data_IF_376355222160
#
_entry.id   IF_376355222160
#
_cell.length_a   1.000
_cell.length_b   1.000
_cell.length_c   1.000
_cell.angle_alpha   90.00
_cell.angle_beta   90.00
_cell.angle_gamma   90.00
#
_symmetry.space_group_name_H-M   'P 1'
#
loop_
_entity.id
_entity.type
_entity.pdbx_description
1 polymer ?
#
# COMPACT_ATOMS: atom_id res chain seq x y z
N UNK A 1 12.65 -1.80 0.23
CA UNK A 1 11.44 -2.50 0.67
C UNK A 1 11.75 -4.08 0.31
N UNK A 2 10.80 -4.87 1.28
CA UNK A 2 11.13 -6.63 1.55
C UNK A 2 10.30 -7.10 0.33
N UNK A 3 10.70 -8.57 0.18
CA UNK A 3 9.81 -9.53 -0.73
C UNK A 3 9.02 -9.50 -0.33
N UNK A 4 7.99 -9.25 -1.13
CA UNK A 4 6.50 -10.07 -1.03
C UNK A 4 6.26 -11.22 -1.31
N UNK A 5 5.20 -12.25 -0.62
CA UNK A 5 5.07 -13.79 -0.62
C UNK A 5 3.18 -13.82 -0.66
N UNK A 6 2.94 -14.74 -1.25
CA UNK A 6 1.61 -14.94 -0.86
C UNK A 6 1.55 -16.15 0.13
N UNK A 7 0.80 -16.04 1.32
CA UNK A 7 0.50 -16.79 2.27
C UNK A 7 -0.92 -17.52 2.46
N UNK A 8 -1.22 -18.37 2.99
CA UNK A 8 -2.43 -18.95 3.12
C UNK A 8 -2.55 -19.18 4.83
N UNK A 9 -3.48 -18.34 5.36
CA UNK A 9 -3.82 -18.07 6.80
C UNK A 9 -4.88 -19.35 6.93
N UNK A 10 -4.76 -20.03 7.90
CA UNK A 10 -6.22 -20.86 8.52
C UNK A 10 -6.72 -20.13 10.07
N UNK A 11 -7.98 -19.41 9.43
CA UNK A 11 -8.11 -18.87 11.30
C UNK A 11 -8.61 -19.78 12.29
N UNK A 12 -7.64 -19.40 13.38
CA UNK A 12 -8.23 -20.37 14.33
C UNK A 12 -9.75 -20.17 15.24
N UNK A 13 -10.14 -21.17 14.64
CA UNK A 13 -11.77 -21.35 15.07
C UNK A 13 -11.23 -21.64 16.56
N UNK A 14 -12.39 -21.81 17.51
CA UNK A 14 -12.13 -22.71 18.85
C UNK A 14 -12.94 -23.81 18.50
N UNK A 15 -11.91 -24.89 19.13
CA UNK A 15 -12.62 -26.43 19.33
C UNK A 15 -13.84 -26.51 19.41
N UNK A 16 -15.00 -26.36 18.15
CA UNK A 16 -16.39 -26.80 18.27
C UNK A 16 -16.57 -28.10 16.88
N UNK A 17 -16.51 -29.36 17.26
CA UNK A 17 -16.58 -30.00 16.37
C UNK A 17 -17.61 -29.88 15.37
N UNK A 18 -16.90 -30.00 13.86
CA UNK A 18 -17.25 -29.68 12.48
C UNK A 18 -17.97 -30.87 12.46
N UNK A 19 -19.07 -30.49 11.95
CA UNK A 19 -20.18 -31.37 11.19
C UNK A 19 -20.03 -31.37 9.33
N UNK A 20 -20.24 -32.52 8.99
CA UNK A 20 -20.01 -33.41 7.56
C UNK A 20 -20.16 -31.94 6.15
N UNK A 21 -21.14 -30.82 6.55
CA UNK A 21 -21.92 -30.50 5.67
C UNK A 21 -21.66 -28.68 5.44
N UNK A 22 -20.77 -28.19 6.90
CA UNK A 22 -20.39 -26.81 7.19
C UNK A 22 -18.48 -26.15 6.14
N UNK A 23 -19.46 -25.43 5.17
CA UNK A 23 -18.56 -24.81 3.91
C UNK A 23 -17.92 -24.04 4.64
N UNK A 24 -16.13 -24.28 4.78
CA UNK A 24 -15.38 -23.25 5.82
C UNK A 24 -15.21 -22.63 4.99
N UNK A 25 -15.58 -21.46 6.08
CA UNK A 25 -15.12 -20.12 5.24
C UNK A 25 -13.59 -20.22 4.32
N UNK A 26 -13.62 -20.21 2.84
CA UNK A 26 -11.78 -20.32 2.71
C UNK A 26 -11.79 -18.72 2.16
N UNK A 27 -11.22 -17.83 3.94
CA UNK A 27 -10.71 -16.69 3.64
C UNK A 27 -9.40 -17.18 3.05
N UNK A 28 -9.12 -17.01 2.39
CA UNK A 28 -7.65 -16.59 1.24
C UNK A 28 -7.27 -15.40 1.54
N UNK A 29 -6.17 -15.25 3.13
CA UNK A 29 -6.11 -14.06 3.36
C UNK A 29 -4.43 -14.19 2.50
N UNK A 30 -4.00 -13.28 2.07
CA UNK A 30 -2.61 -13.25 1.12
C UNK A 30 -2.23 -11.53 1.41
N UNK A 31 -1.19 -11.59 2.42
CA UNK A 31 -0.55 -10.47 2.63
C UNK A 31 0.72 -9.98 1.86
N UNK A 32 0.73 -8.94 0.58
CA UNK A 32 1.80 -8.36 0.28
C UNK A 32 3.12 -8.34 1.39
N UNK A 33 3.66 -9.15 1.64
CA UNK A 33 4.85 -9.68 2.49
C UNK A 33 5.63 -8.11 2.81
N UNK A 34 5.98 -6.92 3.47
CA UNK A 34 6.86 -6.07 4.64
C UNK A 34 7.28 -7.48 5.56
N UNK A 35 8.34 -7.77 5.16
CA UNK A 35 9.79 -9.07 6.48
C UNK A 35 10.23 -8.21 6.93
N UNK A 36 11.01 -8.55 7.85
CA UNK A 36 12.01 -7.91 8.64
C UNK A 36 12.66 -9.02 8.75
N UNK A 37 13.86 -9.16 8.66
CA UNK A 37 15.02 -10.00 8.43
C UNK A 37 15.33 -10.15 9.92
N UNK A 38 16.37 -11.65 10.46
CA UNK A 38 16.57 -11.80 12.07
C UNK A 38 17.80 -10.89 12.41
N UNK A 39 18.53 -10.30 11.17
CA UNK A 39 19.59 -9.26 11.66
C UNK A 39 19.27 -7.62 11.29
N UNK A 40 17.95 -7.33 11.45
CA UNK A 40 17.78 -6.03 11.52
C UNK A 40 18.21 -4.99 12.32
N UNK A 41 18.67 -3.54 11.70
CA UNK A 41 18.78 -2.63 12.89
C UNK A 41 17.77 -2.34 13.92
N UNK A 42 17.88 -1.56 14.94
CA UNK A 42 16.93 -1.11 16.01
C UNK A 42 15.48 -0.32 15.13
N UNK A 43 17.00 0.76 14.14
CA UNK A 43 15.80 1.40 13.19
C UNK A 43 15.02 0.96 12.57
N UNK A 44 15.83 -0.03 11.21
CA UNK A 44 14.56 -1.16 10.82
C UNK A 44 13.38 -1.75 11.43
N UNK A 45 13.68 -2.20 12.87
CA UNK A 45 12.46 -2.42 13.24
C UNK A 45 11.46 -1.67 13.64
N UNK A 46 12.07 -0.25 14.25
CA UNK A 46 11.21 0.88 14.52
C UNK A 46 10.55 1.28 13.55
N UNK A 47 11.24 1.40 12.04
CA UNK A 47 10.55 1.79 11.02
C UNK A 47 9.56 0.77 10.38
N UNK A 48 9.46 -0.63 10.59
CA UNK A 48 8.45 -1.68 10.37
C UNK A 48 7.66 -1.61 11.09
N UNK A 49 7.77 -1.06 12.64
CA UNK A 49 6.61 -1.14 13.39
C UNK A 49 5.90 0.25 13.23
N UNK A 50 6.31 1.58 13.21
CA UNK A 50 6.09 2.40 12.52
C UNK A 50 5.30 2.42 11.60
N UNK A 51 5.64 1.32 10.36
CA UNK A 51 4.58 1.29 9.59
C UNK A 51 3.14 0.44 9.28
N UNK A 52 2.99 -0.35 10.01
CA UNK A 52 2.67 -0.93 10.81
C UNK A 52 1.45 -0.26 11.43
N UNK A 53 1.77 0.60 12.45
CA UNK A 53 0.79 1.61 13.35
C UNK A 53 0.70 2.59 12.33
N UNK A 54 1.19 3.22 11.21
CA UNK A 54 0.52 3.95 10.71
C UNK A 54 -0.82 3.49 9.45
N UNK A 55 -0.49 2.16 9.34
CA UNK A 55 -1.23 1.21 8.49
C UNK A 55 -2.93 1.15 9.66
N UNK A 56 -2.76 0.45 10.85
CA UNK A 56 -4.05 0.67 11.25
C UNK A 56 -4.94 2.23 11.70
N UNK A 57 -4.46 3.35 10.95
CA UNK A 57 -5.37 4.12 11.55
C UNK A 57 -5.87 4.32 10.26
N UNK A 58 -5.85 3.74 9.66
CA UNK A 58 -6.55 3.98 8.25
C UNK A 58 -7.89 2.68 7.27
N UNK A 59 -9.32 3.33 7.52
CA UNK A 59 -10.07 2.09 7.01
C UNK A 59 -11.08 2.72 6.03
N UNK A 60 -10.52 2.38 4.80
CA UNK A 60 -11.15 3.19 3.94
C UNK A 60 -10.68 2.27 2.27
N UNK A 61 -12.17 2.30 1.44
CA UNK A 61 -11.90 1.50 0.46
C UNK A 61 -10.90 1.62 -0.87
N UNK A 62 -10.36 2.75 -0.56
CA UNK A 62 -8.91 2.89 -1.39
C UNK A 62 -8.13 2.82 -0.70
N UNK A 63 -7.92 2.68 0.57
CA UNK A 63 -6.13 2.69 0.97
C UNK A 63 -6.01 0.91 1.33
N UNK A 64 -5.41 0.80 1.13
CA UNK A 64 -4.93 -0.69 1.42
C UNK A 64 -4.66 -1.08 2.77
N UNK A 65 -5.86 -2.12 3.33
CA UNK A 65 -5.99 -2.68 5.13
C UNK A 65 -4.90 -3.68 6.00
N UNK A 66 -4.74 -2.64 6.96
CA UNK A 66 -3.40 -3.89 7.46
C UNK A 66 -5.02 -5.02 8.01
N UNK A 67 -4.21 -6.22 7.95
CA UNK A 67 -5.22 -7.25 8.65
C UNK A 67 -4.41 -7.69 9.93
N UNK A 68 -3.27 -7.52 10.22
CA UNK A 68 -2.67 -7.94 11.33
C UNK A 68 -0.98 -7.93 11.15
N UNK A 69 -0.36 -8.17 12.30
CA UNK A 69 1.24 -7.94 12.38
C UNK A 69 1.15 -9.16 13.34
N UNK A 70 2.72 -9.92 13.03
CA UNK A 70 3.50 -11.76 13.42
C UNK A 70 4.83 -10.84 14.18
N UNK A 71 4.61 -10.71 15.53
CA UNK A 71 5.91 -10.26 16.57
C UNK A 71 6.41 -11.53 17.37
N UNK A 72 5.72 -12.50 16.96
CA UNK A 72 6.43 -13.66 17.67
C UNK A 72 7.43 -14.65 17.35
N UNK A 73 7.79 -14.42 16.15
CA UNK A 73 8.77 -15.17 16.08
C UNK A 73 9.65 -14.50 14.37
N UNK A 74 10.77 -14.80 14.44
CA UNK A 74 11.32 -13.91 13.04
C UNK A 74 10.97 -15.01 11.86
N UNK A 75 11.23 -14.33 10.99
CA UNK A 75 10.88 -12.78 10.60
C UNK A 75 9.52 -12.25 11.08
N UNK A 76 9.60 -10.84 11.16
CA UNK A 76 7.87 -10.53 11.59
C UNK A 76 7.64 -10.11 10.82
N UNK A 77 6.09 -10.14 10.70
CA UNK A 77 5.24 -9.44 9.84
C UNK A 77 4.40 -8.67 9.61
N UNK A 78 4.01 -7.96 8.73
CA UNK A 78 2.85 -7.14 8.59
C UNK A 78 1.85 -7.70 7.34
N UNK A 79 0.87 -7.78 7.90
CA UNK A 79 -0.25 -9.00 6.81
C UNK A 79 -1.22 -8.13 6.38
N UNK A 80 -1.18 -8.04 5.36
CA UNK A 80 -2.25 -6.96 4.77
C UNK A 80 -3.54 -7.45 3.71
N UNK A 81 -4.40 -6.59 3.47
CA UNK A 81 -5.45 -7.24 2.10
C UNK A 81 -5.06 -7.94 1.16
N UNK A 82 -5.43 -9.05 0.64
CA UNK A 82 -4.79 -9.67 -1.26
C UNK A 82 -5.28 -8.48 -2.31
N UNK A 83 -4.19 -8.16 -2.90
CA UNK A 83 -4.61 -7.54 -4.11
C UNK A 83 -3.82 -8.08 -5.52
N UNK A 84 -4.24 -8.85 -5.87
CA UNK A 84 -4.03 -9.76 -7.01
C UNK A 84 -4.05 -8.98 -8.27
N UNK A 85 -4.28 -7.65 -8.39
CA UNK A 85 -4.03 -6.81 -9.35
C UNK A 85 -2.82 -6.32 -9.53
N UNK A 86 -1.99 -6.31 -8.47
CA UNK A 86 -0.31 -5.69 -8.74
C UNK A 86 -0.61 -4.28 -8.71
N UNK A 87 0.38 -3.86 -8.55
CA UNK A 87 0.50 -2.53 -8.63
C UNK A 87 -0.01 -2.05 -9.90
N UNK A 88 -0.35 -0.30 -9.78
CA UNK A 88 -1.10 0.33 -11.47
C UNK A 88 0.00 0.33 -11.80
N UNK A 89 1.41 0.99 -11.95
CA UNK A 89 2.24 1.22 -12.81
C UNK A 89 2.40 -0.17 -13.68
N UNK A 90 3.17 -1.56 -13.08
CA UNK A 90 3.07 -2.44 -13.77
C UNK A 90 1.73 -2.63 -14.65
N UNK A 91 0.64 -2.55 -14.17
CA UNK A 91 -1.08 -3.04 -14.43
C UNK A 91 -1.11 -2.22 -15.87
N UNK A 92 -0.56 -0.81 -15.71
CA UNK A 92 -1.24 0.22 -16.73
C UNK A 92 0.44 0.22 -18.06
N UNK A 93 1.07 -0.19 -17.67
CA UNK A 93 2.41 -0.74 -18.58
C UNK A 93 2.28 -2.11 -19.53
N UNK A 94 1.76 -3.03 -18.76
CA UNK A 94 0.56 -4.17 -19.26
C UNK A 94 -0.37 -3.76 -20.00
N UNK A 95 -1.27 -3.04 -20.05
CA UNK A 95 -2.43 -2.56 -20.59
C UNK A 95 -2.49 -1.46 -21.79
N UNK A 96 -1.00 -1.25 -22.12
CA UNK A 96 -0.55 -0.36 -23.28
C UNK A 96 -1.14 -1.12 -24.77
N UNK A 97 -1.53 -0.87 -26.09
CA UNK A 97 -1.92 -1.07 -26.97
C UNK A 97 -0.71 -1.92 -27.51
N UNK A 98 -0.78 -2.83 -27.94
CA UNK A 98 0.17 -3.62 -29.13
C UNK A 98 0.18 -3.36 -30.31
N UNK A 99 1.16 -3.15 -30.86
CA UNK A 99 1.06 -3.04 -32.59
C UNK A 99 0.23 -4.08 -32.76
N UNK A 100 -0.54 -3.72 -33.73
CA UNK A 100 -1.41 -4.31 -34.49
C UNK A 100 -2.96 -4.45 -33.78
N UNK A 101 -2.90 -4.19 -32.55
CA UNK A 101 -4.40 -4.15 -31.75
C UNK A 101 -5.25 -2.83 -32.28
N UNK A 102 -6.55 -3.50 -32.74
CA UNK A 102 -7.66 -2.65 -33.18
C UNK A 102 -8.18 -1.63 -32.07
N UNK A 103 -8.01 -2.14 -30.15
CA UNK A 103 -8.19 -1.74 -29.17
C UNK A 103 -7.47 -1.76 -28.50
N UNK A 104 -7.70 -0.66 -27.30
CA UNK A 104 -7.23 -0.55 -26.29
C UNK A 104 -8.13 -1.93 -25.19
N UNK A 105 -7.16 -2.19 -24.36
CA UNK A 105 -7.63 -2.91 -23.25
C UNK A 105 -8.11 -1.86 -21.70
N UNK A 106 -7.45 -1.04 -21.52
CA UNK A 106 -8.80 -0.23 -21.09
C UNK A 106 -8.78 0.87 -21.49
N UNK A 107 -10.59 1.01 -21.49
CA UNK A 107 -10.94 2.48 -22.07
C UNK A 107 -10.51 3.81 -21.20
N UNK A 108 -11.22 4.76 -21.31
CA UNK A 108 -10.75 5.87 -20.49
C UNK A 108 -12.15 6.20 -19.64
N UNK A 109 -13.15 5.48 -19.82
CA UNK A 109 -13.69 5.50 -18.08
C UNK A 109 -12.95 4.37 -17.31
N UNK A 110 -12.26 3.28 -17.81
CA UNK A 110 -11.75 2.68 -16.80
C UNK A 110 -10.50 3.30 -15.90
N UNK A 111 -10.13 4.37 -17.05
CA UNK A 111 -8.72 5.05 -16.49
C UNK A 111 -9.32 6.05 -15.31
N UNK A 112 -10.87 6.84 -15.52
CA UNK A 112 -11.39 7.56 -14.85
C UNK A 112 -11.42 7.28 -13.53
N UNK A 113 -12.10 5.74 -13.74
CA UNK A 113 -12.58 5.08 -12.24
C UNK A 113 -11.42 5.18 -11.12
N UNK A 114 -10.04 4.72 -11.67
CA UNK A 114 -9.00 4.58 -11.26
C UNK A 114 -8.75 5.71 -10.92
N UNK A 115 -8.72 6.89 -11.53
CA UNK A 115 -8.42 8.21 -10.86
C UNK A 115 -9.20 8.80 -9.91
N UNK A 116 -10.20 8.02 -9.68
CA UNK A 116 -11.19 8.69 -8.97
C UNK A 116 -11.38 7.49 -7.74
N UNK A 117 -10.90 6.43 -7.69
CA UNK A 117 -10.48 5.89 -6.59
C UNK A 117 -9.20 6.32 -5.79
N UNK A 118 -8.48 6.43 -6.43
CA UNK A 118 -7.05 7.40 -5.90
C UNK A 118 -7.15 8.47 -5.06
N UNK A 119 -7.73 9.38 -6.38
CA UNK A 119 -8.74 10.49 -5.38
C UNK A 119 -9.19 10.29 -3.89
N UNK A 120 -10.75 9.25 -3.88
CA UNK A 120 -10.91 9.26 -2.51
C UNK A 120 -10.18 9.26 -1.68
N UNK A 121 -9.29 8.26 -1.74
CA UNK A 121 -8.11 7.06 -1.03
C UNK A 121 -7.66 8.97 -0.12
N UNK A 122 -6.74 9.61 -1.57
CA UNK A 122 -5.76 11.00 -1.02
C UNK A 122 -7.00 11.77 -0.11
N UNK A 123 -8.17 11.92 -0.58
CA UNK A 123 -9.12 12.66 0.45
C UNK A 123 -9.53 12.28 2.05
N UNK A 124 -9.38 10.91 2.08
CA UNK A 124 -9.52 10.24 3.24
C UNK A 124 -8.25 10.48 4.34
N UNK A 125 -7.24 10.64 3.78
CA UNK A 125 -5.74 10.79 4.39
C UNK A 125 -5.55 12.45 4.57
N UNK A 126 -6.03 13.52 3.58
CA UNK A 126 -6.12 14.79 3.99
C UNK A 126 -6.96 15.12 5.43
N UNK A 127 -8.57 14.49 5.63
CA UNK A 127 -9.07 14.15 6.59
C UNK A 127 -8.36 13.43 7.94
N UNK A 128 -7.47 12.76 7.79
CA UNK A 128 -7.21 12.42 8.87
C UNK A 128 -5.81 13.05 9.40
N UNK A 129 -5.52 14.83 8.75
CA UNK A 129 -4.06 15.47 8.85
C UNK A 129 -2.78 14.49 8.39
N UNK A 130 -2.85 13.16 7.23
CA UNK A 130 -1.79 12.63 7.08
C UNK A 130 -0.96 13.00 5.37
N UNK A 131 0.38 12.95 5.65
CA UNK A 131 1.07 13.24 4.48
C UNK A 131 1.58 12.14 4.26
N UNK A 132 1.13 11.60 2.74
CA UNK A 132 1.79 10.19 2.07
C UNK A 132 3.21 10.75 1.66
N UNK A 133 3.45 11.95 1.01
CA UNK A 133 5.08 12.04 -0.14
C UNK A 133 5.23 11.43 -0.79
N UNK A 134 4.60 10.26 -1.18
CA UNK A 134 4.86 9.47 -2.46
C UNK A 134 3.75 8.53 -3.01
N UNK A 135 2.83 9.44 -3.42
CA UNK A 135 1.01 9.27 -4.35
C UNK A 135 2.03 9.48 -5.32
N UNK A 136 2.50 7.51 -6.29
CA UNK A 136 2.69 7.55 -7.36
C UNK A 136 1.72 6.33 -7.51
N UNK A 137 1.49 5.80 -8.43
CA UNK A 137 1.35 4.56 -9.73
C UNK A 137 2.04 3.49 -9.28
N UNK A 138 3.04 3.45 -8.80
CA UNK A 138 3.81 2.53 -8.03
C UNK A 138 3.49 2.07 -6.60
N UNK A 139 2.83 2.45 -5.77
CA UNK A 139 2.33 2.64 -4.72
C UNK A 139 0.62 2.81 -4.18
N UNK A 140 0.02 2.02 -5.91
CA UNK A 140 -1.13 2.00 -6.07
C UNK A 140 -1.26 0.71 -6.11
N UNK A 141 -2.04 -0.28 -5.78
CA UNK A 141 -2.09 -1.45 -5.64
C UNK A 141 -3.88 -1.61 -6.13
N UNK A 142 -3.94 -2.63 -7.11
CA UNK A 142 -5.71 -2.82 -7.55
C UNK A 142 -5.79 -4.56 -6.84
N UNK A 143 -7.55 -4.33 -6.92
CA UNK A 143 -7.57 -5.49 -6.42
C UNK A 143 -7.99 -6.84 -6.83
N UNK A 144 -7.61 -6.92 -8.14
CA UNK A 144 -7.78 -7.75 -9.72
C UNK A 144 -7.26 -7.42 -10.96
N UNK A 145 -7.63 -8.84 -11.20
CA UNK A 145 -6.47 -8.12 -12.73
C UNK A 145 -7.36 -7.75 -14.09
N UNK A 146 -8.46 -8.26 -13.51
CA UNK A 146 -10.14 -8.47 -14.78
C UNK A 146 -11.19 -7.91 -14.06
N UNK A 147 -12.37 -7.73 -14.92
CA UNK A 147 -13.08 -7.20 -14.10
C UNK A 147 -14.01 -5.66 -13.63
N UNK A 148 -14.10 -5.54 -12.54
CA UNK A 148 -14.84 -4.55 -11.57
C UNK A 148 -13.21 -4.56 -10.28
N UNK A 149 -12.52 -3.78 -10.89
CA UNK A 149 -11.01 -3.23 -10.22
C UNK A 149 -11.04 -1.93 -9.25
N UNK A 150 -11.06 -2.65 -8.08
CA UNK A 150 -10.69 -0.46 -7.22
C UNK A 150 -9.05 -0.56 -7.31
N UNK A 151 -8.62 0.54 -7.33
CA UNK A 151 -7.53 1.14 -6.85
C UNK A 151 -7.44 1.41 -5.42
N UNK A 152 -6.06 1.09 -4.77
CA UNK A 152 -5.97 1.57 -3.44
C UNK A 152 -4.36 1.96 -3.05
N UNK A 153 -4.53 2.90 -2.56
CA UNK A 153 -3.42 3.43 -2.00
C UNK A 153 -2.41 2.86 -0.95
N UNK A 154 -0.98 2.36 -1.16
CA UNK A 154 -0.47 1.28 -0.57
C UNK A 154 0.74 2.31 0.09
N UNK A 155 1.70 1.44 0.69
CA UNK A 155 3.24 2.18 1.09
C UNK A 155 3.19 3.37 1.81
N UNK A 156 3.67 3.33 2.94
CA UNK A 156 3.44 4.30 3.88
C UNK A 156 5.11 4.49 4.39
N UNK A 157 5.77 4.12 3.73
CA UNK A 157 7.29 4.11 4.31
C UNK A 157 8.02 5.48 4.23
N UNK A 158 7.39 6.37 3.29
CA UNK A 158 8.17 7.82 3.63
C UNK A 158 7.17 8.70 4.18
N UNK A 159 6.30 8.34 4.82
CA UNK A 159 5.59 8.78 5.84
C UNK A 159 6.06 9.02 7.39
N UNK A 160 6.76 8.10 7.39
CA UNK A 160 7.38 7.92 8.54
C UNK A 160 8.49 8.47 9.14
N UNK A 161 9.08 9.30 8.07
CA UNK A 161 10.17 10.48 8.59
C UNK A 161 9.75 11.77 9.78
N UNK A 162 8.18 12.28 8.81
CA UNK A 162 7.80 13.30 9.52
C UNK A 162 6.63 12.80 11.21
N UNK A 163 6.48 11.42 11.35
CA UNK A 163 6.71 11.31 12.81
C UNK A 163 7.86 10.94 13.22
N UNK A 164 8.62 11.03 12.98
CA UNK A 164 9.35 10.21 13.70
C UNK A 164 10.27 11.53 14.73
N UNK A 165 10.49 12.60 14.51
CA UNK A 165 10.85 14.19 15.21
C UNK A 165 10.59 15.25 14.36
N UNK A 166 9.74 16.40 15.27
CA UNK A 166 9.59 17.73 14.46
C UNK A 166 11.08 18.11 13.45
N UNK A 167 11.70 17.31 12.90
CA UNK A 167 13.20 18.25 12.00
C UNK A 167 13.24 17.30 10.88
N UNK A 168 12.55 17.70 9.75
CA UNK A 168 12.83 17.10 8.68
C UNK A 168 14.54 17.41 8.59
N UNK A 169 15.59 16.63 8.77
CA UNK A 169 17.01 16.85 8.27
C UNK A 169 16.84 16.69 6.74
N UNK A 170 17.17 18.25 5.93
CA UNK A 170 17.79 18.16 4.68
C UNK A 170 18.77 17.60 4.41
N UNK A 171 19.46 16.52 4.91
CA UNK A 171 21.10 15.86 5.22
C UNK A 171 21.09 14.09 5.35
N UNK A 172 20.32 13.70 5.24
CA UNK A 172 20.08 12.22 4.97
C UNK A 172 19.98 11.81 3.78
N UNK A 173 21.05 10.73 3.46
CA UNK A 173 20.69 10.06 2.04
C UNK A 173 19.90 9.80 1.44
N UNK A 174 18.40 10.20 1.85
CA UNK A 174 17.11 9.71 1.55
C UNK A 174 16.99 9.90 0.22
N UNK A 175 16.26 8.31 -0.47
CA UNK A 175 16.35 8.69 -2.31
C UNK A 175 14.87 9.33 -1.60
N UNK A 176 14.90 10.61 -2.82
CA UNK A 176 13.21 11.22 -2.59
C UNK A 176 12.75 11.15 -4.32
N UNK A 177 11.65 10.75 -3.97
CA UNK A 177 10.88 10.24 -5.68
C UNK A 177 10.69 11.93 -6.59
N UNK A 178 11.75 12.15 -6.81
CA UNK A 178 12.06 14.17 -7.13
C UNK A 178 11.39 14.14 -8.43
N UNK A 179 10.78 13.27 -9.38
CA UNK A 179 9.66 13.64 -10.11
C UNK A 179 8.21 13.53 -10.06
N UNK A 180 7.87 13.01 -8.52
CA UNK A 180 6.63 13.41 -8.02
C UNK A 180 6.89 14.51 -6.78
N UNK A 181 7.59 15.12 -6.90
CA UNK A 181 7.63 16.46 -5.94
C UNK A 181 7.38 17.50 -6.29
N UNK A 182 6.15 18.25 -5.76
CA UNK A 182 5.80 19.58 -5.73
C UNK A 182 7.07 20.58 -5.69
N UNK A 183 7.60 21.95 -5.84
CA UNK A 183 8.64 22.70 -6.07
C UNK A 183 8.75 23.06 -4.43
N UNK A 184 7.98 23.31 -3.84
CA UNK A 184 7.78 23.43 -2.24
C UNK A 184 8.55 22.50 -1.43
N UNK A 185 8.13 21.24 -1.98
CA UNK A 185 8.63 20.20 -1.29
C UNK A 185 10.22 19.65 -2.05
N UNK A 186 10.42 20.42 -2.95
CA UNK A 186 12.13 19.92 -3.46
C UNK A 186 12.70 21.09 -3.11
N UNK A 187 12.11 22.40 -3.01
CA UNK A 187 13.04 23.54 -3.03
C UNK A 187 13.22 23.42 -1.37
N UNK A 188 12.30 23.72 -0.99
CA UNK A 188 11.94 24.03 1.05
C UNK A 188 12.10 23.16 1.44
N UNK A 189 11.67 22.02 1.53
CA UNK A 189 10.85 20.53 2.04
C UNK A 189 9.84 20.68 2.97
N UNK A 190 9.40 21.49 2.44
CA UNK A 190 7.71 21.67 2.91
C UNK A 190 6.67 20.76 2.66
N UNK A 191 6.39 20.10 3.18
CA UNK A 191 5.11 19.18 3.22
C UNK A 191 3.84 19.30 3.43
N UNK A 192 2.83 19.31 2.91
CA UNK A 192 1.55 19.02 3.72
C UNK A 192 0.28 18.98 2.74
N UNK A 193 -0.44 18.58 3.21
CA UNK A 193 -1.78 17.71 2.14
C UNK A 193 -1.83 17.78 0.96
N UNK A 194 -1.74 19.29 0.63
CA UNK A 194 -1.49 19.87 -0.38
C UNK A 194 -0.81 19.72 -1.92
N UNK A 195 0.75 18.99 -1.13
CA UNK A 195 1.77 18.22 -1.58
C UNK A 195 1.54 16.92 -2.38
N UNK A 196 1.00 16.02 -1.09
CA UNK A 196 0.22 14.60 -2.50
C UNK A 196 -1.13 14.99 -3.21
N UNK A 197 -1.42 16.43 -3.53
CA UNK A 197 -2.32 16.70 -5.05
C UNK A 197 -1.70 16.84 -5.66
N UNK A 198 -0.35 17.35 -5.69
CA UNK A 198 0.69 17.45 -7.35
C UNK A 198 1.15 16.13 -7.76
#
# INVERSE_FOLDING_TARGET
MGRVFRLQAWADLPPKTLSSTDEIPKTVVAGSDMTLPMYSTEESEMDFLMEAMIMSKFIHPNIVKLLGVCFESHPRYIIIELLEGGDLKTFLRESRPKPGALLSVLTVADLLKLSIDIAKGCHHLEECHFIHRDIAARNCLLTCKSGDRVAKIADFGMARDIYRSDYYKKGGKAMLPIKWMPPEAFLDGLFTTKTDVW
#
